data_IF_249402467372
#
_entry.id   IF_249402467372
#
_cell.length_a   1.000
_cell.length_b   1.000
_cell.length_c   1.000
_cell.angle_alpha   90.00
_cell.angle_beta   90.00
_cell.angle_gamma   90.00
#
_symmetry.space_group_name_H-M   'P 1'
#
loop_
_entity.id
_entity.type
_entity.pdbx_description
1 polymer ?
#
# COMPACT_ATOMS: atom_id res chain seq x y z
N UNK A 1 -9.30 1.26 14.65
CA UNK A 1 -9.42 1.39 13.53
C UNK A 1 -8.04 0.99 12.70
N UNK A 2 -8.34 0.19 11.56
CA UNK A 2 -6.47 0.46 10.58
C UNK A 2 -7.26 1.25 9.30
N UNK A 3 -6.00 2.18 9.17
CA UNK A 3 -5.93 3.13 7.98
C UNK A 3 -5.09 2.17 7.06
N UNK A 4 -5.47 2.03 6.05
CA UNK A 4 -4.99 1.55 4.61
C UNK A 4 -4.71 2.01 3.58
N UNK A 5 -3.52 2.09 3.00
CA UNK A 5 -3.57 2.09 1.41
C UNK A 5 -3.00 1.10 0.52
N UNK A 6 -4.15 1.29 -0.60
CA UNK A 6 -4.20 0.27 -1.66
C UNK A 6 -3.95 0.27 -3.09
N UNK A 7 -3.34 -0.01 -3.71
CA UNK A 7 -3.12 0.55 -5.34
C UNK A 7 -4.16 -1.38 -6.22
N UNK A 8 -2.96 -1.90 -6.19
CA UNK A 8 -3.70 -3.19 -6.88
C UNK A 8 -4.28 -3.88 -5.46
N UNK A 9 -4.56 -4.06 -4.82
CA UNK A 9 -5.58 -5.06 -3.68
C UNK A 9 -4.42 -5.43 -2.55
N UNK A 10 -3.50 -5.73 -2.70
CA UNK A 10 -2.86 -6.72 -2.03
C UNK A 10 -2.82 -5.85 -0.34
N UNK A 11 -2.20 -4.89 0.16
CA UNK A 11 -2.77 -3.82 1.48
C UNK A 11 -3.95 -3.97 1.54
N UNK A 12 -4.91 -4.35 0.83
CA UNK A 12 -6.35 -3.65 1.35
C UNK A 12 -6.87 -5.66 1.03
N UNK A 13 -6.47 -6.26 1.09
CA UNK A 13 -6.34 -7.82 1.48
C UNK A 13 -6.32 -8.31 2.68
N UNK A 14 -4.74 -7.73 2.76
CA UNK A 14 -4.26 -7.60 4.11
C UNK A 14 -4.71 -7.09 5.46
N UNK A 15 -5.14 -5.70 5.06
CA UNK A 15 -5.93 -4.94 6.22
C UNK A 15 -7.15 -5.61 6.52
N UNK A 16 -8.26 -6.26 5.29
CA UNK A 16 -9.37 -6.97 5.52
C UNK A 16 -9.34 -8.20 6.18
N UNK A 17 -8.20 -9.17 6.05
CA UNK A 17 -7.89 -10.11 6.92
C UNK A 17 -7.55 -9.41 8.36
N UNK A 18 -7.10 -8.72 8.67
CA UNK A 18 -7.03 -8.01 10.12
C UNK A 18 -8.19 -7.54 10.86
N UNK A 19 -8.73 -6.51 9.70
CA UNK A 19 -10.16 -6.17 10.64
C UNK A 19 -10.83 -7.30 11.15
N UNK A 20 -10.93 -8.81 10.16
CA UNK A 20 -11.79 -9.53 10.39
C UNK A 20 -11.48 -10.50 11.64
N UNK A 21 -10.09 -10.25 12.22
CA UNK A 21 -9.34 -10.74 13.69
C UNK A 21 -9.19 -9.66 14.46
N UNK A 22 -8.93 -8.58 14.34
CA UNK A 22 -8.85 -7.76 15.56
C UNK A 22 -10.73 -6.74 15.96
N UNK A 23 -11.41 -7.41 15.31
CA UNK A 23 -12.48 -6.68 14.63
C UNK A 23 -12.72 -4.99 14.29
N UNK A 24 -11.39 -4.69 14.35
CA UNK A 24 -11.03 -2.95 14.01
C UNK A 24 -11.87 -2.58 12.83
N UNK A 25 -12.29 -1.33 12.97
CA UNK A 25 -13.11 -1.04 11.71
C UNK A 25 -11.88 -0.49 10.52
N UNK A 26 -11.91 -0.28 9.37
CA UNK A 26 -11.00 0.40 8.07
C UNK A 26 -11.46 1.33 7.72
N UNK A 27 -10.45 1.96 7.40
CA UNK A 27 -10.11 3.79 6.72
C UNK A 27 -9.15 3.23 5.97
N UNK A 28 -9.94 3.59 4.64
CA UNK A 28 -9.02 3.52 2.84
C UNK A 28 -8.95 4.96 2.88
N UNK A 29 -6.84 5.47 2.64
CA UNK A 29 -6.55 6.70 3.27
C UNK A 29 -6.63 7.29 1.92
N UNK A 30 -7.02 6.67 1.04
CA UNK A 30 -7.35 7.34 -0.22
C UNK A 30 -8.65 8.08 -0.54
N UNK A 31 -9.80 7.56 0.33
CA UNK A 31 -10.89 8.74 0.79
C UNK A 31 -10.78 9.46 1.75
N UNK A 32 -10.21 9.07 2.84
CA UNK A 32 -10.00 10.03 4.13
C UNK A 32 -8.80 11.15 3.89
N UNK A 33 -8.23 11.26 2.72
CA UNK A 33 -6.95 12.46 2.51
C UNK A 33 -7.69 13.32 2.06
N UNK A 34 -9.31 13.43 0.99
CA UNK A 34 -9.92 14.03 0.51
C UNK A 34 -10.62 14.97 1.47
N UNK A 35 -10.57 14.73 3.35
CA UNK A 35 -11.62 14.90 4.14
C UNK A 35 -10.85 15.73 4.91
N UNK A 36 -11.18 15.86 6.53
CA UNK A 36 -10.46 16.46 7.46
C UNK A 36 -9.21 15.81 7.76
N UNK A 37 -8.97 14.56 7.80
CA UNK A 37 -8.50 13.63 8.39
C UNK A 37 -8.03 13.50 9.98
N UNK A 38 -9.34 14.20 10.33
CA UNK A 38 -9.71 13.72 11.66
C UNK A 38 -10.15 12.65 13.05
N UNK A 39 -9.67 12.28 13.30
CA UNK A 39 -10.63 10.90 14.28
C UNK A 39 -9.97 10.75 15.66
N UNK A 40 -11.34 10.39 16.14
CA UNK A 40 -11.46 10.00 17.88
C UNK A 40 -11.35 8.37 18.37
N UNK A 41 -10.46 8.09 18.86
CA UNK A 41 -10.16 7.11 19.01
C UNK A 41 -10.99 6.83 20.67
N UNK A 42 -11.85 5.76 20.61
CA UNK A 42 -12.58 4.83 22.26
C UNK A 42 -11.24 4.45 22.87
N UNK A 43 -12.00 4.59 24.51
CA UNK A 43 -10.70 3.60 25.13
C UNK A 43 -10.40 2.21 24.85
N UNK A 44 -8.61 2.48 24.94
CA UNK A 44 -8.18 1.17 24.35
C UNK A 44 -8.61 0.77 22.80
N UNK A 45 -8.89 1.66 22.16
CA UNK A 45 -8.78 1.50 20.77
C UNK A 45 -7.85 1.32 20.15
N UNK A 46 -7.67 0.26 19.69
CA UNK A 46 -5.99 -0.26 18.45
C UNK A 46 -6.18 0.66 16.96
N UNK A 47 -4.83 1.29 17.30
CA UNK A 47 -4.63 2.10 15.74
C UNK A 47 -3.56 0.92 14.88
N UNK A 48 -4.13 0.74 13.73
CA UNK A 48 -3.60 0.16 12.76
C UNK A 48 -2.66 0.69 11.38
N UNK A 49 -1.47 0.47 10.91
CA UNK A 49 -1.50 0.95 9.53
C UNK A 49 -0.72 -0.13 8.68
N UNK A 50 -1.60 0.25 7.48
CA UNK A 50 -1.31 -1.08 6.35
C UNK A 50 -1.42 -0.76 5.09
N UNK A 51 -0.27 -0.54 4.70
CA UNK A 51 0.51 -0.27 3.30
C UNK A 51 1.27 -1.07 2.20
N UNK A 52 1.45 -0.96 1.21
CA UNK A 52 2.36 -0.95 0.31
C UNK A 52 3.94 -0.35 0.58
N UNK A 53 4.91 -0.88 0.05
CA UNK A 53 6.21 0.14 -0.40
C UNK A 53 6.36 0.59 -1.90
N UNK A 54 6.43 1.00 -1.74
CA UNK A 54 6.89 1.76 -3.30
C UNK A 54 8.64 2.50 -2.89
N UNK A 55 9.40 1.78 -3.72
CA UNK A 55 10.81 1.80 -4.46
C UNK A 55 11.17 1.65 -2.81
N UNK A 56 11.38 1.35 -1.99
CA UNK A 56 11.92 1.09 -0.43
C UNK A 56 11.45 2.25 -0.07
N UNK A 57 10.64 2.99 0.18
CA UNK A 57 10.07 4.18 0.72
C UNK A 57 8.46 3.96 0.83
N UNK A 58 8.00 5.16 1.86
CA UNK A 58 6.16 4.90 1.91
C UNK A 58 5.65 5.78 0.83
N UNK A 59 4.68 5.15 0.44
CA UNK A 59 3.94 5.95 -0.45
C UNK A 59 3.56 7.71 -0.66
N UNK A 60 3.91 8.64 -1.05
CA UNK A 60 3.99 9.46 -1.24
C UNK A 60 2.28 10.15 -0.30
N UNK A 61 1.09 9.72 -0.74
CA UNK A 61 -0.02 9.47 -0.41
C UNK A 61 -0.01 9.62 1.16
N UNK A 62 0.36 8.42 1.64
CA UNK A 62 0.25 8.25 3.09
C UNK A 62 1.15 8.47 3.77
N UNK A 63 2.38 9.53 3.38
CA UNK A 63 2.84 10.44 3.80
C UNK A 63 2.11 12.24 4.04
N UNK A 64 1.52 12.46 2.91
CA UNK A 64 0.62 13.44 3.19
C UNK A 64 -0.32 13.04 4.06
N UNK A 65 -1.02 12.41 3.88
CA UNK A 65 -1.91 11.73 4.99
C UNK A 65 -1.55 11.64 6.45
N UNK A 66 -0.25 10.86 6.80
CA UNK A 66 0.28 11.20 8.25
C UNK A 66 0.51 12.62 8.34
N UNK A 67 0.93 13.50 7.68
CA UNK A 67 1.22 14.80 7.93
C UNK A 67 0.15 15.70 7.94
N UNK A 68 -1.07 15.32 7.97
CA UNK A 68 -2.74 15.72 8.57
C UNK A 68 -3.41 15.03 8.93
N UNK A 69 -2.93 14.23 9.68
CA UNK A 69 -3.16 12.85 10.59
C UNK A 69 -3.45 13.57 12.18
N UNK A 70 -4.56 13.72 12.72
CA UNK A 70 -5.28 14.32 13.54
C UNK A 70 -6.06 12.97 14.42
N UNK A 71 -5.25 13.01 15.68
CA UNK A 71 -6.44 11.70 16.64
C UNK A 71 -6.03 12.03 17.91
N UNK A 72 -7.35 12.53 18.22
CA UNK A 72 -8.09 12.53 19.55
C UNK A 72 -8.24 11.52 20.29
N UNK A 73 -7.76 11.28 21.43
CA UNK A 73 -8.34 10.45 22.18
C UNK A 73 -8.81 10.57 23.84
N UNK A 74 -10.14 9.74 24.31
CA UNK A 74 -11.22 9.99 25.91
C UNK A 74 -10.06 10.34 27.03
N UNK A 75 -9.41 9.46 27.15
CA UNK A 75 -8.07 8.87 28.15
C UNK A 75 -7.35 9.26 28.42
N UNK A 76 -6.33 9.81 27.32
CA UNK A 76 -5.24 10.49 27.36
C UNK A 76 -4.14 9.47 27.69
N UNK A 77 -4.25 8.03 27.48
CA UNK A 77 -3.48 6.97 27.50
C UNK A 77 -2.35 7.06 26.43
N UNK A 78 -1.68 6.05 26.35
CA UNK A 78 -0.59 5.30 24.82
C UNK A 78 -1.51 4.41 24.89
N UNK A 79 -1.91 4.14 23.20
CA UNK A 79 -3.28 3.79 22.78
C UNK A 79 -1.91 2.41 22.23
N UNK A 80 -2.19 1.42 21.87
CA UNK A 80 -1.89 0.51 21.38
C UNK A 80 -1.63 0.39 19.65
N UNK A 81 -0.94 0.14 19.17
CA UNK A 81 -0.37 0.97 17.50
C UNK A 81 0.28 0.17 16.92
N UNK A 82 -0.12 -0.72 15.40
CA UNK A 82 0.73 -1.41 14.96
C UNK A 82 1.03 -1.13 13.43
N UNK A 83 2.31 -1.49 12.96
CA UNK A 83 1.61 -1.38 11.21
C UNK A 83 2.33 -2.68 10.28
N UNK A 84 1.62 -3.09 9.54
CA UNK A 84 1.86 -4.25 8.49
C UNK A 84 2.45 -3.11 6.79
N UNK A 85 3.23 -3.88 6.56
CA UNK A 85 3.99 -3.40 5.17
C UNK A 85 3.77 -4.68 4.40
N UNK A 86 3.31 -4.30 3.47
CA UNK A 86 3.22 -5.69 2.37
C UNK A 86 4.27 -4.91 1.53
N UNK A 87 5.08 -5.73 1.02
CA UNK A 87 6.14 -5.76 -0.36
C UNK A 87 6.26 -7.11 -1.93
N UNK A 88 6.94 -6.56 -2.85
CA UNK A 88 6.52 -7.96 -3.46
C UNK A 88 8.45 -8.03 -3.34
N UNK A 89 9.22 -7.47 -2.64
CA UNK A 89 10.73 -8.23 -2.37
C UNK A 89 10.93 -7.81 -0.80
N UNK A 90 11.61 -6.68 -0.74
CA UNK A 90 12.01 -6.02 0.78
C UNK A 90 11.51 -4.92 1.09
N UNK A 91 11.53 -4.52 2.34
CA UNK A 91 11.27 -3.48 2.77
C UNK A 91 12.50 -2.02 3.34
N UNK A 92 13.39 -2.49 2.36
CA UNK A 92 14.54 -1.29 2.72
C UNK A 92 14.22 -0.47 4.79
N UNK A 93 14.19 0.66 4.59
CA UNK A 93 14.18 1.66 5.74
C UNK A 93 12.71 2.04 5.91
N UNK A 94 11.72 1.58 4.88
CA UNK A 94 10.48 2.09 5.40
C UNK A 94 9.58 2.06 6.01
N UNK A 95 9.76 0.69 7.25
CA UNK A 95 9.54 0.83 8.48
C UNK A 95 9.98 1.76 9.79
N UNK A 96 11.12 2.29 9.48
CA UNK A 96 11.90 2.79 10.42
C UNK A 96 11.52 4.59 9.88
N UNK A 97 11.35 4.81 8.49
CA UNK A 97 10.69 5.96 8.36
C UNK A 97 9.33 6.31 8.56
N UNK A 98 8.44 5.18 8.54
CA UNK A 98 7.38 5.35 9.53
C UNK A 98 7.49 5.60 10.57
N UNK A 99 8.22 5.16 11.58
CA UNK A 99 8.21 4.74 13.23
C UNK A 99 8.36 6.54 13.23
N UNK A 100 9.49 7.21 12.15
CA UNK A 100 9.68 8.34 12.73
C UNK A 100 8.44 9.74 11.64
N UNK A 101 7.79 9.11 11.72
CA UNK A 101 6.35 9.77 11.10
C UNK A 101 5.43 9.62 12.29
N UNK A 102 5.10 8.72 12.26
CA UNK A 102 4.32 7.98 13.59
C UNK A 102 4.41 8.74 14.86
N UNK A 103 5.69 8.99 14.90
CA UNK A 103 6.02 10.04 16.38
C UNK A 103 5.68 11.16 16.17
N UNK A 104 5.22 12.00 14.74
CA UNK A 104 5.19 13.59 14.83
C UNK A 104 3.87 13.66 13.97
N UNK A 105 2.54 12.61 14.29
CA UNK A 105 0.96 12.68 13.85
C UNK A 105 0.85 13.44 15.08
N UNK A 106 -0.17 14.47 14.81
CA UNK A 106 -0.89 15.32 16.05
C UNK A 106 -1.68 15.17 16.61
N UNK A 107 -0.97 14.20 17.74
CA UNK A 107 -1.91 13.12 18.58
C UNK A 107 -2.33 13.88 20.06
N UNK A 108 -3.46 14.05 20.66
CA UNK A 108 -3.79 14.10 21.97
C UNK A 108 -2.90 13.51 23.25
N UNK A 109 -3.11 11.95 22.73
CA UNK A 109 -2.14 10.96 23.58
C UNK A 109 -0.75 10.40 22.74
N UNK A 110 0.42 9.34 23.34
CA UNK A 110 1.00 8.48 22.61
C UNK A 110 0.23 7.65 21.60
N UNK A 111 0.73 7.68 20.36
CA UNK A 111 0.62 6.63 19.59
C UNK A 111 1.81 5.17 19.56
N UNK A 112 1.84 4.35 20.50
CA UNK A 112 3.22 3.65 20.65
C UNK A 112 2.68 2.17 19.98
N UNK A 113 3.81 2.65 18.50
CA UNK A 113 3.76 1.51 18.14
C UNK A 113 4.42 -0.13 18.79
N UNK A 114 3.84 -0.71 19.21
CA UNK A 114 3.63 -1.98 19.51
C UNK A 114 4.23 -3.40 19.11
N UNK A 115 3.63 -3.14 17.77
CA UNK A 115 4.06 -4.51 16.84
C UNK A 115 3.86 -4.06 15.31
N UNK A 116 4.88 -4.67 14.67
CA UNK A 116 5.51 -4.19 13.29
C UNK A 116 5.28 -5.75 12.46
N UNK A 117 5.26 -5.59 11.11
CA UNK A 117 5.50 -6.94 10.43
C UNK A 117 5.65 -6.43 8.53
N UNK A 118 6.50 -7.40 8.07
CA UNK A 118 6.07 -6.93 6.72
C UNK A 118 6.12 -8.40 6.07
N UNK A 119 4.98 -8.43 5.12
CA UNK A 119 4.48 -9.79 4.28
C UNK A 119 5.25 -9.83 2.42
N UNK A 120 6.03 -10.42 2.11
CA UNK A 120 6.11 -10.30 0.81
C UNK A 120 4.61 -11.09 0.12
N UNK A 121 4.02 -10.25 -0.83
CA UNK A 121 2.48 -10.20 -1.57
C UNK A 121 3.39 -10.36 -3.26
N UNK A 122 2.35 -10.61 -4.00
CA UNK A 122 2.73 -10.95 -5.75
C UNK A 122 3.09 -9.72 -6.52
N UNK A 123 4.12 -9.46 -7.23
CA UNK A 123 4.37 -8.41 -7.69
C UNK A 123 3.76 -7.87 -8.88
N UNK A 124 3.45 -6.49 -8.28
CA UNK A 124 2.74 -5.83 -9.34
C UNK A 124 2.99 -4.21 -9.76
N UNK A 125 4.44 -4.15 -9.68
CA UNK A 125 5.32 -3.32 -10.31
C UNK A 125 5.97 -3.73 -11.70
N UNK A 126 5.54 -3.09 -13.25
CA UNK A 126 6.02 -3.65 -13.87
C UNK A 126 6.77 -2.77 -15.14
N UNK A 127 7.03 -1.35 -14.41
CA UNK A 127 7.69 -0.65 -14.13
C UNK A 127 9.14 -0.18 -14.99
N UNK A 128 10.32 -1.28 -14.59
CA UNK A 128 11.21 -1.62 -14.76
C UNK A 128 11.68 -2.74 -16.03
N UNK A 129 12.59 -2.85 -16.71
CA UNK A 129 12.93 -3.92 -17.33
C UNK A 129 13.18 -5.28 -15.82
N UNK A 130 12.73 -6.56 -16.49
CA UNK A 130 12.95 -7.50 -16.19
C UNK A 130 12.03 -8.14 -14.79
N UNK A 131 11.58 -6.69 -14.29
CA UNK A 131 10.21 -6.49 -13.07
C UNK A 131 8.44 -7.11 -14.05
N UNK A 132 8.28 -8.58 -13.79
CA UNK A 132 6.94 -8.86 -14.07
C UNK A 132 6.30 -9.31 -13.39
N UNK A 133 4.36 -9.69 -13.45
CA UNK A 133 4.18 -10.22 -12.52
C UNK A 133 4.61 -11.59 -12.25
N UNK A 134 3.84 -11.76 -11.04
CA UNK A 134 4.13 -13.13 -10.96
C UNK A 134 3.60 -14.44 -11.51
N UNK A 135 4.41 -15.48 -11.38
CA UNK A 135 2.93 -16.81 -12.18
C UNK A 135 1.99 -17.25 -11.34
N UNK A 136 1.25 -18.32 -12.02
CA UNK A 136 0.36 -18.47 -11.03
C UNK A 136 0.57 -19.45 -9.87
N UNK A 137 1.62 -19.76 -9.48
CA UNK A 137 2.01 -20.75 -8.59
C UNK A 137 2.88 -20.07 -7.65
N UNK A 138 3.75 -18.78 -8.14
CA UNK A 138 4.24 -18.14 -7.12
C UNK A 138 3.27 -17.08 -6.79
N UNK A 139 2.58 -16.66 -7.34
CA UNK A 139 1.02 -15.78 -6.63
C UNK A 139 0.60 -16.30 -5.93
N UNK A 140 0.43 -17.70 -6.02
CA UNK A 140 -0.73 -18.35 -4.91
C UNK A 140 0.02 -18.60 -3.82
N UNK A 141 1.23 -19.27 -3.79
CA UNK A 141 2.56 -19.34 -2.83
C UNK A 141 2.58 -18.24 -1.48
N UNK A 142 2.67 -16.49 -2.44
CA UNK A 142 2.90 -15.59 -1.67
C UNK A 142 1.95 -15.56 -0.57
N UNK A 143 0.62 -15.59 -1.68
CA UNK A 143 -0.82 -15.40 -0.55
C UNK A 143 -0.79 -16.27 0.16
N UNK A 144 -0.49 -17.81 0.26
CA UNK A 144 -1.01 -18.62 1.27
C UNK A 144 -0.01 -18.84 2.25
N UNK A 145 1.73 -17.98 1.91
CA UNK A 145 2.49 -17.61 3.39
C UNK A 145 1.86 -16.38 4.01
N UNK A 146 1.48 -15.09 3.52
CA UNK A 146 1.09 -14.25 3.75
C UNK A 146 0.19 -14.55 4.79
N UNK A 147 -0.97 -15.55 4.35
CA UNK A 147 -2.35 -15.42 5.17
C UNK A 147 -1.94 -16.24 6.42
N UNK A 148 -0.46 -17.46 6.74
CA UNK A 148 -0.34 -17.84 7.75
C UNK A 148 0.42 -16.39 8.27
N UNK A 149 1.29 -15.43 7.78
CA UNK A 149 1.93 -14.84 8.57
C UNK A 149 1.12 -13.36 9.24
N UNK A 150 -0.06 -13.42 8.74
CA UNK A 150 -1.34 -12.49 9.14
C UNK A 150 -2.27 -13.11 10.40
N UNK A 151 -2.22 -14.45 10.40
CA UNK A 151 -2.75 -14.79 11.59
C UNK A 151 -2.07 -14.55 12.50
N UNK A 152 -0.52 -15.43 12.50
CA UNK A 152 0.11 -15.06 13.46
C UNK A 152 0.62 -13.23 13.82
N UNK A 153 0.58 -12.69 13.35
CA UNK A 153 0.33 -11.18 13.63
C UNK A 153 -1.00 -11.22 13.99
N UNK A 154 -1.98 -10.94 13.72
CA UNK A 154 -3.18 -11.20 14.22
C UNK A 154 -3.57 -11.60 15.74
N UNK A 155 -2.62 -12.67 16.15
CA UNK A 155 -2.50 -13.21 17.62
C UNK A 155 -1.94 -12.01 18.41
N UNK A 156 -0.59 -11.55 17.95
CA UNK A 156 0.14 -10.64 18.93
C UNK A 156 -1.00 -9.49 18.98
N UNK A 157 -1.66 -9.15 18.21
CA UNK A 157 -2.16 -7.39 18.09
C UNK A 157 -3.23 -8.01 19.02
N UNK A 158 -3.80 -8.84 19.06
CA UNK A 158 -4.86 -9.14 20.19
C UNK A 158 -4.74 -9.42 21.26
N UNK A 159 -3.52 -9.97 21.47
CA UNK A 159 -3.02 -10.18 22.71
C UNK A 159 -2.29 -8.92 23.53
N UNK A 160 -2.10 -7.69 22.40
CA UNK A 160 -1.90 -6.71 23.00
C UNK A 160 -0.29 -6.30 23.66
N UNK A 161 0.33 -7.34 23.47
CA UNK A 161 1.48 -7.70 24.02
C UNK A 161 2.77 -6.81 24.47
N UNK A 162 3.05 -6.32 25.55
CA UNK A 162 3.89 -5.11 25.70
C UNK A 162 4.89 -5.03 24.88
N UNK A 163 5.91 -3.88 24.26
CA UNK A 163 7.05 -3.46 23.48
C UNK A 163 7.90 -4.58 24.26
N UNK A 164 8.95 -5.22 23.89
CA UNK A 164 9.85 -5.69 24.20
C UNK A 164 11.49 -4.70 24.26
N UNK A 165 12.41 -4.60 25.23
CA UNK A 165 13.18 -3.75 25.75
C UNK A 165 14.10 -3.39 23.93
N UNK A 166 14.06 -4.36 23.24
CA UNK A 166 14.84 -4.48 22.15
C UNK A 166 13.56 -3.63 20.59
N UNK A 167 12.34 -2.89 21.26
CA UNK A 167 11.38 -1.90 20.16
C UNK A 167 10.31 -2.67 20.00
N UNK A 168 9.53 -2.44 19.12
CA UNK A 168 7.97 -3.67 18.70
C UNK A 168 8.45 -4.35 18.81
N UNK A 169 7.70 -5.13 18.96
CA UNK A 169 7.60 -7.02 18.54
C UNK A 169 7.68 -7.01 16.93
N UNK A 170 8.02 -7.79 16.37
CA UNK A 170 8.44 -8.08 15.27
C UNK A 170 9.64 -7.54 14.14
N UNK A 171 10.32 -6.51 15.02
CA UNK A 171 11.42 -5.32 14.52
C UNK A 171 12.17 -5.91 14.16
N UNK A 172 12.95 -7.17 14.81
CA UNK A 172 13.99 -7.88 14.06
C UNK A 172 13.80 -8.74 12.99
N UNK A 173 12.38 -9.46 12.38
CA UNK A 173 11.35 -9.90 11.40
C UNK A 173 11.33 -9.46 10.13
N UNK A 174 11.50 -7.96 10.23
CA UNK A 174 11.42 -7.52 8.97
C UNK A 174 12.01 -7.59 7.81
N UNK A 175 11.59 -8.13 6.65
CA UNK A 175 11.96 -8.41 5.63
C UNK A 175 12.67 -7.11 4.66
N UNK A 176 14.08 -6.38 5.41
CA UNK A 176 14.72 -5.22 5.23
C UNK A 176 15.57 -5.31 3.68
N UNK A 177 15.53 -6.49 3.70
CA UNK A 177 16.09 -7.15 2.10
C UNK A 177 17.98 -6.39 2.47
N UNK A 178 18.80 -6.96 1.56
CA UNK A 178 20.11 -6.67 1.74
C UNK A 178 20.85 -4.80 1.77
N UNK A 179 21.65 -4.52 2.22
CA UNK A 179 21.77 -3.22 2.30
C UNK A 179 20.82 -2.43 1.86
N UNK A 180 19.65 -2.11 3.20
CA UNK A 180 18.48 -1.57 3.15
C UNK A 180 18.90 0.03 3.36
N UNK A 181 19.94 0.61 3.63
CA UNK A 181 20.46 2.08 3.74
C UNK A 181 20.95 2.57 2.24
N UNK A 182 21.08 1.84 1.25
CA UNK A 182 21.81 2.11 -0.08
C UNK A 182 20.64 1.99 -0.96
N UNK A 183 19.53 1.07 -0.75
CA UNK A 183 17.86 0.96 -1.08
C UNK A 183 17.27 2.27 -0.95
N UNK A 184 17.10 2.60 0.26
CA UNK A 184 16.02 3.56 0.66
C UNK A 184 17.08 5.13 0.57
N UNK A 185 18.08 4.81 0.53
CA UNK A 185 19.21 6.18 -0.02
C UNK A 185 18.93 6.69 -1.10
N UNK A 186 20.12 6.17 -1.93
CA UNK A 186 20.57 6.81 -3.09
C UNK A 186 19.12 5.99 -4.43
N UNK A 187 19.48 4.78 -4.43
CA UNK A 187 18.27 4.03 -5.20
C UNK A 187 16.66 4.83 -5.17
N UNK A 188 16.40 4.82 -3.87
CA UNK A 188 14.95 5.17 -3.71
C UNK A 188 14.85 6.60 -3.63
N UNK A 189 15.97 7.54 -3.84
CA UNK A 189 15.94 8.88 -4.07
C UNK A 189 15.58 9.20 -6.06
N UNK A 190 16.40 8.22 -6.29
CA UNK A 190 16.53 8.08 -7.56
C UNK A 190 15.13 7.46 -8.67
N UNK A 191 14.43 6.33 -7.87
CA UNK A 191 13.83 5.35 -8.15
C UNK A 191 12.44 7.25 -7.78
N UNK A 192 12.13 7.84 -6.75
CA UNK A 192 11.48 8.52 -6.27
C UNK A 192 11.51 9.82 -7.26
N UNK A 193 12.57 10.24 -7.38
CA UNK A 193 12.58 11.42 -8.82
C UNK A 193 12.52 11.13 -10.20
N UNK A 194 12.80 10.22 -10.42
CA UNK A 194 12.69 9.65 -11.92
C UNK A 194 12.04 8.93 -12.79
N UNK A 195 11.52 7.99 -11.73
CA UNK A 195 10.44 6.75 -12.04
C UNK A 195 9.37 6.95 -11.55
N UNK A 196 9.27 7.78 -10.13
CA UNK A 196 7.87 8.30 -10.01
C UNK A 196 7.32 9.07 -10.85
N UNK A 197 6.67 8.93 -12.08
CA UNK A 197 5.76 10.12 -12.89
C UNK A 197 5.17 9.16 -13.64
N UNK A 198 3.58 9.75 -14.37
CA UNK A 198 2.48 9.46 -15.38
C UNK A 198 2.49 9.74 -16.78
N UNK A 199 4.42 10.69 -16.76
CA UNK A 199 4.36 10.79 -18.77
C UNK A 199 4.79 9.93 -19.36
N UNK A 200 4.74 8.67 -19.05
CA UNK A 200 4.94 7.59 -20.03
C UNK A 200 3.27 6.59 -20.13
N UNK A 201 2.57 6.90 -19.44
CA UNK A 201 1.17 6.39 -19.86
C UNK A 201 0.38 7.20 -20.47
N UNK A 202 0.29 5.67 -21.48
CA UNK A 202 -0.36 6.03 -22.84
C UNK A 202 -1.60 5.36 -23.24
N UNK A 203 -2.53 5.49 -24.01
CA UNK A 203 -3.70 4.30 -24.02
C UNK A 203 -2.93 4.05 -25.52
N UNK A 204 -3.43 2.77 -25.75
CA UNK A 204 -3.37 1.90 -26.88
C UNK A 204 -4.85 2.23 -27.60
N UNK A 205 -5.48 2.85 -28.49
CA UNK A 205 -6.69 3.44 -28.99
C UNK A 205 -7.77 2.20 -29.45
N UNK A 206 -7.06 1.87 -30.39
CA UNK A 206 -7.84 0.01 -31.01
C UNK A 206 -8.41 -0.62 -30.03
N UNK A 207 -7.55 -0.61 -28.57
CA UNK A 207 -7.88 -1.77 -27.59
C UNK A 207 -9.35 -0.95 -26.46
N UNK A 208 -9.44 0.32 -26.31
CA UNK A 208 -10.13 0.93 -25.66
C UNK A 208 -11.38 1.25 -25.85
N UNK A 209 -12.09 0.80 -24.64
CA UNK A 209 -13.67 0.43 -25.27
C UNK A 209 -14.13 1.97 -24.09
N UNK A 210 -13.03 2.38 -23.40
CA UNK A 210 -14.04 3.59 -22.83
C UNK A 210 -14.95 3.28 -21.40
N UNK A 211 -14.21 2.18 -20.87
CA UNK A 211 -14.95 1.72 -19.70
C UNK A 211 -15.14 2.22 -18.79
N UNK A 212 -13.57 3.24 -18.50
CA UNK A 212 -13.56 4.33 -17.04
C UNK A 212 -13.10 3.61 -15.79
N UNK A 213 -12.84 2.83 -16.01
CA UNK A 213 -12.31 1.56 -15.01
C UNK A 213 -10.93 2.43 -14.58
N UNK A 214 -10.30 2.54 -15.22
CA UNK A 214 -8.63 3.37 -15.23
C UNK A 214 -8.59 4.53 -14.24
N UNK A 215 -9.86 5.54 -15.08
CA UNK A 215 -10.08 6.43 -13.93
C UNK A 215 -10.41 6.62 -12.21
N UNK A 216 -11.35 5.19 -12.54
CA UNK A 216 -11.98 4.86 -10.76
C UNK A 216 -11.17 4.52 -10.16
N UNK A 217 -10.15 3.72 -10.43
CA UNK A 217 -9.20 3.05 -9.56
C UNK A 217 -8.14 3.57 -9.43
N UNK A 218 -7.44 4.45 -10.15
CA UNK A 218 -6.90 5.79 -9.59
C UNK A 218 -6.96 6.39 -7.99
N UNK A 219 -5.83 6.01 -7.48
CA UNK A 219 -5.86 5.92 -5.97
C UNK A 219 -5.69 7.72 -5.52
N UNK A 220 -5.39 8.52 -6.66
CA UNK A 220 -4.31 9.70 -6.27
C UNK A 220 -5.43 10.50 -7.54
N UNK A 221 -6.29 10.31 -7.84
CA UNK A 221 -7.48 11.00 -9.16
C UNK A 221 -6.48 11.71 -10.06
N UNK A 222 -5.72 11.30 -10.20
CA UNK A 222 -4.35 11.68 -11.87
C UNK A 222 -5.22 11.65 -13.02
N UNK A 223 -6.36 10.79 -12.66
CA UNK A 223 -7.16 10.58 -14.25
C UNK A 223 -8.14 11.10 -14.82
N UNK A 224 -8.24 12.25 -15.76
CA UNK A 224 -9.52 12.92 -15.91
C UNK A 224 -9.92 11.85 -17.23
N UNK A 225 -11.10 11.20 -16.74
CA UNK A 225 -11.79 10.27 -17.95
C UNK A 225 -13.30 9.93 -17.14
N UNK A 226 -13.21 8.72 -17.46
CA UNK A 226 -14.68 8.03 -17.02
C UNK A 226 -15.23 6.92 -18.11
N UNK A 227 -16.67 6.51 -17.53
CA UNK A 227 -17.11 5.49 -18.38
C UNK A 227 -17.64 6.73 -19.88
N UNK A 228 -17.12 5.99 -21.36
CA UNK A 228 -17.68 7.24 -22.56
C UNK A 228 -16.59 7.32 -22.84
N UNK A 229 -15.70 8.34 -22.09
CA UNK A 229 -14.48 8.78 -22.25
C UNK A 229 -13.20 8.05 -22.23
N UNK A 230 -11.99 9.00 -23.27
CA UNK A 230 -10.89 8.26 -23.34
C UNK A 230 -10.07 9.05 -21.75
N UNK A 231 -9.00 7.87 -21.41
CA UNK A 231 -8.36 8.41 -19.61
C UNK A 231 -7.37 9.06 -20.52
N UNK A 232 -7.17 10.25 -19.99
CA UNK A 232 -6.10 11.30 -19.76
C UNK A 232 -5.42 11.66 -18.91
N UNK A 233 -4.05 11.39 -18.28
CA UNK A 233 -3.21 11.91 -17.43
C UNK A 233 -2.92 13.40 -16.94
N UNK A 234 -2.98 13.32 -15.67
CA UNK A 234 -3.29 15.18 -15.18
C UNK A 234 -1.58 16.21 -15.34
N UNK A 235 -0.93 15.10 -15.55
CA UNK A 235 0.54 15.05 -15.33
C UNK A 235 0.50 16.27 -14.18
N UNK A 236 0.28 16.19 -12.90
CA UNK A 236 0.08 17.06 -11.68
C UNK A 236 1.02 16.64 -10.68
N UNK A 237 1.70 15.86 -11.23
CA UNK A 237 2.98 14.99 -10.06
C UNK A 237 2.39 14.28 -8.73
N UNK A 238 1.12 14.05 -8.94
CA UNK A 238 0.54 13.28 -8.01
C UNK A 238 0.64 11.58 -7.88
N UNK A 239 0.85 11.27 -9.83
CA UNK A 239 0.92 10.09 -10.10
C UNK A 239 1.94 9.02 -9.14
N UNK A 240 1.55 8.13 -8.34
CA UNK A 240 2.32 7.32 -7.48
C UNK A 240 3.44 5.74 -8.37
N UNK A 241 3.27 5.58 -9.57
CA UNK A 241 3.13 4.96 -11.00
C UNK A 241 3.14 3.93 -10.18
N UNK A 242 2.07 3.23 -9.28
CA UNK A 242 1.63 2.45 -8.87
C UNK A 242 0.92 1.20 -9.99
N UNK A 243 0.61 1.49 -11.35
CA UNK A 243 0.34 0.82 -12.53
C UNK A 243 -1.51 0.41 -11.84
N UNK A 244 -2.25 0.81 -10.87
CA UNK A 244 -3.46 0.22 -10.59
C UNK A 244 -4.54 0.77 -11.78
N UNK A 245 -4.21 1.84 -12.89
CA UNK A 245 -4.76 1.84 -13.91
C UNK A 245 -4.40 0.50 -15.62
N UNK A 246 -3.32 0.58 -15.69
CA UNK A 246 -2.89 -0.57 -16.13
C UNK A 246 -3.07 -1.90 -15.67
N UNK A 247 -3.38 -2.53 -14.62
CA UNK A 247 -3.62 -3.56 -13.97
C UNK A 247 -5.27 -4.20 -13.85
N UNK A 248 -5.96 -3.00 -14.04
CA UNK A 248 -7.21 -2.75 -14.04
C UNK A 248 -8.09 -2.74 -15.24
N UNK A 249 -6.93 -2.54 -16.09
CA UNK A 249 -7.93 -2.36 -17.88
C UNK A 249 -8.26 -3.69 -18.12
N UNK A 250 -9.61 -4.20 -18.63
CA UNK A 250 -9.80 -5.22 -18.75
C UNK A 250 -9.40 -6.28 -20.26
N UNK A 251 -9.20 -4.49 -20.83
CA UNK A 251 -8.74 -4.61 -22.74
C UNK A 251 -7.07 -4.95 -22.76
N UNK A 252 -6.37 -4.11 -21.47
CA UNK A 252 -4.84 -3.87 -21.67
C UNK A 252 -4.84 -2.79 -22.68
N UNK A 253 -5.25 -1.94 -22.40
CA UNK A 253 -4.94 -0.52 -23.40
C UNK A 253 -4.43 0.30 -22.79
N UNK A 254 -3.90 -0.02 -21.52
CA UNK A 254 -3.02 1.13 -21.01
C UNK A 254 -1.55 0.50 -20.96
N UNK A 255 -1.14 1.81 -21.77
CA UNK A 255 0.85 1.08 -21.46
C UNK A 255 1.68 2.27 -20.88
N UNK A 256 3.00 1.79 -20.34
CA UNK A 256 3.96 2.56 -19.36
C UNK A 256 5.27 2.81 -21.03
N UNK A 257 5.19 3.63 -21.69
CA UNK A 257 6.32 3.77 -22.52
C UNK A 257 5.99 2.39 -23.78
N UNK A 258 6.88 1.56 -23.60
CA UNK A 258 7.19 0.16 -24.46
C UNK A 258 7.72 -0.90 -23.14
N UNK A 259 7.96 -0.48 -21.63
CA UNK A 259 8.21 -1.29 -20.71
C UNK A 259 6.88 -2.56 -20.53
N UNK A 260 6.27 -2.10 -20.64
CA UNK A 260 4.66 -2.57 -20.24
C UNK A 260 4.45 -3.60 -21.55
N UNK A 261 4.64 -3.80 -22.74
CA UNK A 261 4.25 -4.06 -23.77
C UNK A 261 3.92 -5.64 -23.89
N UNK A 262 4.72 -6.60 -23.29
CA UNK A 262 4.71 -8.05 -23.01
C UNK A 262 4.77 -8.65 -22.06
N UNK A 263 4.28 -7.42 -20.36
CA UNK A 263 4.02 -8.17 -19.25
C UNK A 263 2.63 -8.44 -19.02
N UNK A 264 2.14 -9.16 -18.27
CA UNK A 264 1.54 -9.36 -17.61
C UNK A 264 0.15 -7.98 -16.65
N UNK A 265 -0.56 -9.09 -15.74
CA UNK A 265 -1.86 -7.52 -15.40
C UNK A 265 -1.81 -8.39 -14.16
N UNK A 266 -2.02 -7.66 -13.02
CA UNK A 266 -2.13 -8.55 -11.80
C UNK A 266 -2.57 -7.25 -10.87
N UNK A 267 -4.30 -7.71 -10.32
CA UNK A 267 -4.53 -7.16 -9.02
C UNK A 267 -5.10 -8.47 -7.93
N UNK A 268 -5.11 -7.96 -6.67
CA UNK A 268 -5.87 -8.73 -5.76
C UNK A 268 -6.76 -9.46 -6.00
N UNK A 269 -6.72 -11.26 -6.58
CA UNK A 269 -8.24 -11.34 -6.98
C UNK A 269 -8.60 -11.48 -8.62
N UNK A 270 -7.61 -10.73 -9.50
CA UNK A 270 -8.07 -11.11 -10.82
C UNK A 270 -7.76 -12.02 -11.38
N UNK A 271 -7.51 -13.49 -11.10
CA UNK A 271 -7.51 -15.05 -11.76
C UNK A 271 -8.66 -15.69 -10.91
N UNK A 272 -9.42 -15.00 -9.93
CA UNK A 272 -10.75 -15.75 -9.69
C UNK A 272 -11.96 -14.89 -10.58
N UNK A 273 -11.61 -13.26 -10.77
CA UNK A 273 -12.70 -12.97 -11.95
C UNK A 273 -12.58 -13.40 -12.77
N UNK A 274 -11.33 -14.06 -13.93
CA UNK A 274 -11.26 -14.20 -14.88
C UNK A 274 -11.15 -16.01 -15.11
N UNK A 275 -11.67 -16.69 -14.12
CA UNK A 275 -11.66 -18.16 -14.15
C UNK A 275 -13.30 -18.33 -14.23
N UNK A 276 -14.04 -17.47 -14.27
CA UNK A 276 -15.42 -17.86 -14.25
C UNK A 276 -16.10 -17.12 -15.98
N UNK A 277 -15.34 -17.21 -16.78
CA UNK A 277 -15.62 -16.68 -18.25
C UNK A 277 -14.86 -17.84 -18.78
#
# INVERSE_FOLDING_TARGET
>A
MIFYFSATGNSRWTATELKNKTGEQLVNISDAIKDTCSYSLKENEIIGFVFPVHGWRIPRILTEFLERLKVETIDNEAHYSFCLLTTGDSIGRTMESFRGLLQKINSSCELRLSAVASIIMPESYVGLPGMDVDTQEKEKLKIETAKKQINEFAAIINERKPVDKNGPLGWNELTRGPVPDFFSGPVGAFFQKFLITDKPFRVVDEKCVRCGICAEVCPVNDIKGGLGHKPVWLHNDKCLTCFACYHHCPHHAIQYGNRTRAKGQYFFGRRKLYKNK
#
